data_IF_700485051493
#
_entry.id   IF_700485051493
#
_cell.length_a   1.000
_cell.length_b   1.000
_cell.length_c   1.000
_cell.angle_alpha   90.00
_cell.angle_beta   90.00
_cell.angle_gamma   90.00
#
_symmetry.space_group_name_H-M   'P 1'
#
loop_
_entity.id
_entity.type
_entity.pdbx_description
1 polymer ?
#
# COMPACT_ATOMS: atom_id res chain seq x y z
N UNK A 1 -1.55 13.62 -12.79
CA UNK A 1 -2.52 13.79 -11.94
C UNK A 1 -2.98 15.72 -12.40
N UNK A 2 -4.21 15.14 -13.13
CA UNK A 2 -4.65 16.14 -13.47
C UNK A 2 -6.34 16.34 -12.32
N UNK A 3 -6.77 17.16 -11.69
CA UNK A 3 -7.77 17.36 -11.16
C UNK A 3 -7.58 16.87 -9.42
N UNK A 4 -6.17 18.01 -8.72
CA UNK A 4 -6.50 18.56 -7.18
C UNK A 4 -7.16 19.49 -7.38
N UNK A 5 -8.85 19.39 -6.25
CA UNK A 5 -9.62 20.23 -6.18
C UNK A 5 -9.16 21.69 -5.65
N UNK A 6 -9.26 23.26 -6.35
CA UNK A 6 -9.03 24.22 -6.32
C UNK A 6 -8.38 24.51 -4.24
N UNK A 7 -9.46 24.07 -3.66
CA UNK A 7 -9.14 24.33 -2.56
C UNK A 7 -8.42 23.12 -1.55
N UNK A 8 -7.79 22.62 -1.82
CA UNK A 8 -7.72 20.83 -1.34
C UNK A 8 -6.98 21.18 -0.41
N UNK A 9 -6.35 21.58 1.08
CA UNK A 9 -5.70 21.68 2.13
C UNK A 9 -4.47 20.58 2.55
N UNK A 10 -5.51 19.21 2.22
CA UNK A 10 -5.27 17.63 2.83
C UNK A 10 -4.95 16.80 1.73
N UNK A 11 -3.80 16.47 0.67
CA UNK A 11 -4.44 15.16 -0.35
C UNK A 11 -3.71 14.11 0.26
N UNK A 12 -4.89 13.00 1.05
CA UNK A 12 -4.25 11.68 1.18
C UNK A 12 -4.00 10.88 -0.09
N UNK A 13 -3.15 10.19 -0.31
CA UNK A 13 -2.23 9.31 -1.43
C UNK A 13 -2.22 8.23 -0.63
N UNK A 14 -2.87 6.59 -1.21
CA UNK A 14 -2.68 5.53 -0.58
C UNK A 14 -1.09 5.21 -1.35
N UNK A 15 -0.44 4.22 -0.35
CA UNK A 15 0.53 3.94 -0.44
C UNK A 15 2.15 4.30 -1.43
N UNK A 16 1.55 5.80 -0.70
CA UNK A 16 2.61 7.20 -1.92
C UNK A 16 2.86 5.93 -3.43
N UNK A 17 1.79 6.00 -3.88
CA UNK A 17 1.83 6.30 -5.28
C UNK A 17 1.33 7.64 -6.24
N UNK A 18 2.67 8.39 -6.45
CA UNK A 18 2.69 9.70 -6.19
C UNK A 18 3.67 10.07 -7.41
N UNK A 19 3.72 10.63 -8.13
CA UNK A 19 4.36 11.81 -9.06
C UNK A 19 5.02 12.72 -8.59
N UNK A 20 6.47 12.98 -8.57
CA UNK A 20 7.17 13.98 -8.44
C UNK A 20 6.74 15.20 -8.78
N UNK A 21 6.08 15.10 -9.66
CA UNK A 21 5.09 16.26 -10.35
C UNK A 21 4.65 17.43 -9.05
N UNK A 22 3.98 16.74 -8.06
CA UNK A 22 3.57 17.50 -6.58
C UNK A 22 4.63 18.44 -5.90
N UNK A 23 5.51 17.66 -5.64
CA UNK A 23 6.14 18.27 -5.17
C UNK A 23 7.07 19.09 -6.06
N UNK A 24 7.31 19.05 -7.27
CA UNK A 24 8.10 20.05 -8.03
C UNK A 24 7.13 21.22 -8.28
N UNK A 25 5.72 21.22 -8.17
CA UNK A 25 5.00 22.28 -7.88
C UNK A 25 4.74 23.52 -6.56
N UNK A 26 5.34 22.55 -5.71
CA UNK A 26 5.86 23.63 -4.20
C UNK A 26 5.34 22.56 -3.03
N UNK A 27 4.10 21.31 -3.68
CA UNK A 27 3.65 20.97 -2.09
C UNK A 27 4.24 20.13 -1.57
N UNK A 28 4.37 20.33 0.07
CA UNK A 28 5.18 19.21 0.81
C UNK A 28 4.21 17.95 1.29
N UNK A 29 5.20 17.40 1.56
CA UNK A 29 4.79 15.55 1.64
C UNK A 29 4.77 15.56 2.74
N UNK A 30 3.75 14.48 3.58
CA UNK A 30 4.26 13.57 4.49
C UNK A 30 4.08 12.19 4.48
N UNK A 31 5.04 11.41 4.88
CA UNK A 31 5.13 10.01 4.39
C UNK A 31 5.20 9.16 6.00
N UNK A 32 4.90 8.28 6.33
CA UNK A 32 4.90 7.54 7.32
C UNK A 32 5.48 6.01 6.98
N UNK A 33 6.72 5.73 7.83
CA UNK A 33 7.26 4.53 7.63
C UNK A 33 6.72 3.55 8.34
N UNK A 34 6.27 2.51 8.45
CA UNK A 34 6.51 1.03 9.17
C UNK A 34 7.29 0.34 9.48
N UNK A 35 7.44 -0.67 10.50
CA UNK A 35 8.40 -1.68 10.93
C UNK A 35 7.71 -2.55 9.40
N UNK A 36 8.60 -3.24 8.78
CA UNK A 36 8.41 -4.06 7.62
C UNK A 36 7.30 -5.08 8.51
N UNK A 37 7.82 -5.66 9.65
CA UNK A 37 7.60 -7.15 10.44
C UNK A 37 6.25 -6.75 10.84
N UNK A 38 5.75 -5.21 11.37
CA UNK A 38 4.47 -5.33 11.70
C UNK A 38 3.53 -4.83 10.00
N UNK A 39 3.87 -4.66 9.40
CA UNK A 39 3.33 -4.72 7.50
C UNK A 39 2.93 -5.84 7.33
N UNK A 40 3.76 -6.74 7.28
CA UNK A 40 3.62 -8.29 7.38
C UNK A 40 2.73 -8.89 8.52
N UNK A 41 2.61 -8.84 9.77
CA UNK A 41 1.75 -8.97 10.49
C UNK A 41 0.44 -8.62 10.44
N UNK A 42 0.51 -7.56 10.47
CA UNK A 42 -0.98 -6.48 10.10
C UNK A 42 -1.48 -6.85 8.87
N UNK A 43 -0.36 -6.90 7.78
CA UNK A 43 -1.50 -7.43 6.45
C UNK A 43 -1.69 -8.79 6.20
N UNK A 44 -1.23 -10.25 7.09
CA UNK A 44 -1.67 -11.26 6.94
C UNK A 44 -3.02 -11.53 8.28
N UNK A 45 -2.62 -10.56 8.94
CA UNK A 45 -4.22 -10.73 9.76
C UNK A 45 -5.34 -10.01 8.89
N UNK A 46 -5.01 -8.68 8.40
CA UNK A 46 -6.63 -7.94 7.73
C UNK A 46 -6.60 -8.81 6.64
N UNK A 47 -5.54 -9.15 5.78
CA UNK A 47 -6.78 -9.63 4.53
C UNK A 47 -7.42 -11.32 4.86
N UNK A 48 -7.17 -11.91 6.01
CA UNK A 48 -7.73 -12.77 6.21
C UNK A 48 -9.41 -12.27 6.38
N UNK A 49 -9.89 -11.32 6.81
CA UNK A 49 -11.06 -10.39 7.26
C UNK A 49 -11.25 -9.34 6.53
N UNK A 50 -10.31 -9.07 5.58
CA UNK A 50 -11.31 -7.22 4.92
C UNK A 50 -12.30 -7.14 3.31
N UNK A 51 -13.08 -8.87 3.66
CA UNK A 51 -13.29 -9.17 2.32
C UNK A 51 -14.85 -8.09 1.72
N UNK A 52 -14.93 -7.68 2.82
CA UNK A 52 -15.98 -6.89 2.86
C UNK A 52 -16.31 -5.52 2.77
N UNK A 53 -14.54 -5.21 2.17
CA UNK A 53 -14.28 -3.72 2.57
C UNK A 53 -13.27 -3.49 1.05
N UNK A 54 -12.44 -4.80 0.46
CA UNK A 54 -11.55 -4.69 -0.17
C UNK A 54 -11.88 -5.82 -1.60
N UNK A 55 -12.43 -5.19 -2.49
CA UNK A 55 -12.82 -6.06 -4.06
C UNK A 55 -11.65 -6.80 -4.31
N UNK A 56 -10.31 -6.68 -4.65
CA UNK A 56 -9.06 -7.18 -4.52
C UNK A 56 -9.02 -8.27 -3.98
N UNK A 57 -9.57 -8.55 -2.67
CA UNK A 57 -9.58 -9.30 -1.80
C UNK A 57 -10.28 -10.85 -1.57
N UNK A 58 -11.09 -10.80 -2.74
CA UNK A 58 -12.49 -11.35 -2.87
C UNK A 58 -12.49 -11.94 -4.46
N UNK A 59 -11.82 -11.10 -5.26
CA UNK A 59 -12.22 -11.30 -6.98
C UNK A 59 -11.76 -12.54 -6.86
N UNK A 60 -12.22 -12.86 -7.89
CA UNK A 60 -12.25 -14.58 -8.43
C UNK A 60 -12.25 -14.17 -9.88
N UNK A 61 -12.72 -13.38 -10.86
CA UNK A 61 -12.77 -12.95 -12.06
C UNK A 61 -11.41 -12.57 -12.49
N UNK A 62 -10.62 -13.68 -12.80
CA UNK A 62 -9.32 -13.69 -13.67
C UNK A 62 -9.58 -13.38 -15.65
N UNK A 63 -10.70 -13.05 -15.98
CA UNK A 63 -10.70 -13.14 -17.11
C UNK A 63 -10.16 -11.89 -18.26
N UNK A 64 -9.98 -11.09 -17.57
CA UNK A 64 -9.57 -10.25 -18.06
C UNK A 64 -7.83 -10.31 -18.21
N UNK A 65 -7.19 -10.66 -18.81
CA UNK A 65 -6.11 -10.54 -19.33
C UNK A 65 -4.54 -9.21 -18.88
N UNK A 66 -5.24 -8.25 -18.54
CA UNK A 66 -4.80 -6.79 -17.72
C UNK A 66 -4.78 -6.81 -16.60
N UNK A 67 -5.63 -7.80 -15.28
CA UNK A 67 -5.74 -7.21 -14.50
C UNK A 67 -5.81 -6.05 -13.96
N UNK A 68 -6.17 -5.48 -14.12
CA UNK A 68 -6.62 -4.39 -13.70
C UNK A 68 -7.01 -4.38 -12.80
N UNK A 69 -7.46 -3.19 -11.53
CA UNK A 69 -7.58 -2.69 -10.29
C UNK A 69 -9.53 -2.87 -10.70
N UNK A 70 -10.63 -3.48 -10.11
CA UNK A 70 -10.36 -4.36 -8.82
C UNK A 70 -9.31 -5.88 -8.96
N UNK A 71 -9.08 -6.27 -9.65
CA UNK A 71 -8.36 -8.00 -9.68
C UNK A 71 -7.01 -7.73 -8.95
N UNK A 72 -6.07 -6.64 -9.04
CA UNK A 72 -5.22 -6.75 -8.18
C UNK A 72 -5.23 -5.35 -7.51
N UNK A 73 -4.74 -5.27 -6.22
CA UNK A 73 -4.73 -3.59 -5.67
C UNK A 73 -4.36 -2.45 -6.52
N UNK A 74 -4.33 -1.46 -5.62
CA UNK A 74 -3.80 -0.40 -6.84
C UNK A 74 -2.89 -0.18 -6.87
N UNK A 75 -1.89 -0.04 -5.97
CA UNK A 75 -0.41 0.01 -5.98
C UNK A 75 0.27 -0.66 -7.12
N UNK A 76 -0.29 -2.01 -6.86
CA UNK A 76 0.12 -3.35 -8.54
C UNK A 76 -0.67 -2.56 -9.53
N UNK A 77 -1.62 -1.83 -9.66
CA UNK A 77 -2.34 -1.37 -11.09
C UNK A 77 -1.63 -0.60 -11.94
N UNK A 78 -0.93 0.39 -10.82
CA UNK A 78 0.19 1.52 -11.07
C UNK A 78 0.93 1.11 -11.54
N UNK A 79 1.60 0.12 -12.03
CA UNK A 79 3.24 -0.85 -12.31
C UNK A 79 2.51 -0.84 -13.78
N UNK A 80 3.88 -2.14 -13.92
CA UNK A 80 2.94 -2.68 -15.64
C UNK A 80 2.50 -3.72 -15.56
N UNK A 81 2.00 -4.37 -16.75
CA UNK A 81 1.47 -5.63 -17.14
C UNK A 81 2.26 -7.10 -16.37
N UNK A 82 3.08 -7.08 -16.30
CA UNK A 82 3.94 -7.94 -15.91
C UNK A 82 3.92 -8.11 -14.43
N UNK A 83 4.17 -6.94 -13.38
CA UNK A 83 4.04 -7.25 -12.24
C UNK A 83 2.21 -7.56 -11.87
N UNK A 84 1.63 -6.88 -12.31
CA UNK A 84 0.35 -7.23 -12.49
C UNK A 84 -0.01 -9.19 -12.37
N UNK A 85 0.37 -9.73 -13.43
CA UNK A 85 0.31 -11.03 -14.16
C UNK A 85 0.99 -11.79 -12.75
N UNK A 86 2.59 -11.28 -12.42
CA UNK A 86 3.37 -12.22 -11.36
C UNK A 86 1.92 -11.90 -10.02
N UNK A 87 1.75 -10.68 -9.42
CA UNK A 87 1.17 -10.59 -8.53
C UNK A 87 -0.34 -11.93 -8.73
N UNK A 88 -1.09 -11.79 -9.51
CA UNK A 88 -1.58 -13.21 -9.61
C UNK A 88 -1.86 -14.28 -9.76
N UNK A 89 -0.54 -14.83 -10.13
CA UNK A 89 -0.05 -16.20 -10.23
C UNK A 89 0.21 -16.36 -9.22
N UNK A 90 0.26 -15.91 -7.95
CA UNK A 90 0.32 -16.12 -6.36
C UNK A 90 -0.46 -16.90 -5.97
N UNK A 91 -1.97 -16.90 -6.50
CA UNK A 91 -3.37 -17.01 -5.88
C UNK A 91 -3.60 -18.30 -6.51
N UNK A 92 -3.11 -18.60 -7.50
CA UNK A 92 -3.09 -19.92 -8.34
C UNK A 92 -4.78 -20.53 -8.29
N UNK A 93 -5.34 -19.24 -9.06
CA UNK A 93 -6.87 -19.46 -9.69
C UNK A 93 -7.63 -18.85 -8.70
N UNK A 94 -7.00 -18.94 -7.02
CA UNK A 94 -8.13 -18.38 -6.44
C UNK A 94 -8.05 -16.92 -5.42
N UNK A 95 -8.89 -16.58 -4.82
CA UNK A 95 -8.69 -15.03 -4.44
C UNK A 95 -7.53 -15.19 -3.59
N UNK A 96 -7.36 -13.42 -3.49
CA UNK A 96 -6.56 -13.59 -2.27
C UNK A 96 -6.92 -13.61 -0.57
N UNK A 97 -7.92 -13.90 -0.46
CA UNK A 97 -8.38 -14.16 1.08
C UNK A 97 -8.56 -15.68 1.16
N UNK A 98 -9.38 -16.41 -0.15
CA UNK A 98 -8.98 -17.93 -0.07
C UNK A 98 -7.48 -17.97 0.38
N UNK A 99 -6.85 -17.78 -0.53
CA UNK A 99 -5.47 -18.21 -0.85
C UNK A 99 -4.69 -17.82 1.21
N UNK A 100 -4.89 -17.32 1.45
CA UNK A 100 -4.03 -17.03 2.79
C UNK A 100 -5.07 -17.54 3.76
N UNK A 101 -5.63 -17.88 4.19
CA UNK A 101 -6.83 -18.55 5.14
C UNK A 101 -6.77 -19.99 4.75
N UNK A 102 -6.07 -20.56 3.69
CA UNK A 102 -6.09 -22.01 3.63
C UNK A 102 -4.61 -22.66 4.05
N UNK A 103 -3.80 -21.39 3.84
CA UNK A 103 -2.40 -21.49 4.39
C UNK A 103 -2.47 -21.71 6.05
N UNK A 104 -1.59 -22.63 6.43
CA UNK A 104 -1.19 -22.75 7.42
C UNK A 104 -0.57 -21.21 8.61
N UNK A 105 -0.42 -20.75 9.58
CA UNK A 105 0.08 -19.87 9.85
C UNK A 105 1.70 -19.15 9.19
N UNK A 106 2.43 -20.28 9.52
CA UNK A 106 3.78 -19.47 8.99
C UNK A 106 3.97 -19.54 7.50
N UNK A 107 2.95 -20.31 6.52
CA UNK A 107 3.03 -20.43 5.11
C UNK A 107 2.25 -19.15 4.22
N UNK A 108 1.26 -18.37 5.76
CA UNK A 108 0.59 -17.52 5.20
C UNK A 108 1.13 -16.29 5.42
N UNK A 109 2.08 -16.44 6.80
CA UNK A 109 2.99 -14.77 6.64
C UNK A 109 3.75 -14.39 5.60
N UNK A 110 4.72 -16.06 4.86
CA UNK A 110 5.19 -16.04 3.74
C UNK A 110 4.32 -15.33 2.57
N UNK A 111 3.03 -15.69 2.24
CA UNK A 111 2.24 -15.22 1.20
C UNK A 111 2.29 -14.13 1.26
N UNK A 112 1.79 -13.19 2.33
CA UNK A 112 1.97 -12.06 2.72
C UNK A 112 2.50 -10.95 2.63
N UNK A 113 3.92 -11.48 3.10
CA UNK A 113 5.37 -11.28 2.61
C UNK A 113 5.94 -11.11 0.88
N UNK A 114 5.61 -11.93 0.31
CA UNK A 114 5.83 -12.11 -1.12
C UNK A 114 4.64 -11.77 -2.03
N UNK A 115 3.38 -11.22 -1.55
CA UNK A 115 2.13 -10.64 -1.86
C UNK A 115 1.89 -9.05 -1.23
N UNK A 116 1.08 -8.78 -0.80
CA UNK A 116 0.71 -7.07 -0.64
C UNK A 116 1.54 -6.70 0.04
N UNK A 117 1.72 -7.37 1.58
CA UNK A 117 3.04 -6.65 2.64
C UNK A 117 4.73 -5.98 1.20
N UNK A 118 4.93 -6.99 0.49
CA UNK A 118 5.92 -6.91 0.09
C UNK A 118 5.94 -6.21 -1.19
N UNK A 119 4.76 -5.66 -1.63
CA UNK A 119 4.44 -4.46 -2.80
C UNK A 119 5.05 -3.02 -2.26
N UNK A 120 4.02 -2.96 -0.61
CA UNK A 120 4.21 -2.00 0.20
C UNK A 120 5.77 -2.04 0.56
N UNK A 121 6.32 -2.69 1.10
CA UNK A 121 7.69 -3.02 1.63
C UNK A 121 8.50 -2.21 0.58
N UNK A 122 8.53 -2.78 -0.74
CA UNK A 122 9.48 -2.51 -1.52
C UNK A 122 8.89 -0.71 -2.42
N UNK A 123 7.68 -0.54 -2.19
CA UNK A 123 7.18 0.95 -2.07
C UNK A 123 8.19 2.08 -1.31
N UNK A 124 8.20 1.34 0.32
CA UNK A 124 9.00 2.27 1.19
C UNK A 124 10.55 2.14 0.87
N UNK A 125 11.47 1.10 0.43
CA UNK A 125 13.08 0.80 -0.18
C UNK A 125 12.68 2.24 -1.24
N UNK A 126 12.04 2.11 -2.33
CA UNK A 126 12.22 2.82 -3.43
C UNK A 126 12.07 4.39 -3.23
N UNK A 127 11.53 4.28 -2.26
CA UNK A 127 10.99 6.12 -1.76
C UNK A 127 12.63 7.05 -1.81
N UNK A 128 12.79 7.71 -2.70
CA UNK A 128 14.04 8.96 -2.67
C UNK A 128 13.95 9.71 -1.41
N UNK A 129 14.91 10.49 -0.89
CA UNK A 129 15.15 11.33 -0.01
C UNK A 129 14.85 12.62 -0.81
N UNK A 130 14.01 13.78 -0.32
CA UNK A 130 13.32 14.94 -0.65
C UNK A 130 13.72 15.87 0.18
N UNK A 131 13.73 17.19 0.47
CA UNK A 131 13.49 17.96 1.15
C UNK A 131 12.16 18.59 1.96
N UNK A 132 11.25 18.41 0.59
CA UNK A 132 9.91 18.48 0.62
C UNK A 132 8.57 17.48 1.34
N UNK A 133 9.84 16.27 1.71
CA UNK A 133 9.06 15.61 2.30
C UNK A 133 9.88 15.02 3.34
N UNK A 134 8.79 15.24 4.44
CA UNK A 134 8.99 15.08 6.07
C UNK A 134 8.68 13.12 6.18
N UNK A 135 10.25 12.43 6.41
CA UNK A 135 9.56 11.39 7.10
C UNK A 135 9.10 11.17 8.24
N UNK A 136 8.05 10.16 8.44
CA UNK A 136 7.55 10.28 9.94
C UNK A 136 7.96 8.44 10.13
N UNK A 137 8.07 8.11 11.28
CA UNK A 137 7.95 6.39 11.82
C UNK A 137 7.04 6.12 12.65
N UNK A 138 6.10 5.10 12.15
CA UNK A 138 4.63 5.03 12.68
C UNK A 138 4.78 4.46 14.19
N UNK A 139 5.99 4.19 14.87
CA UNK A 139 6.59 4.04 16.33
C UNK A 139 6.56 5.63 16.81
N UNK A 140 6.67 6.14 16.08
CA UNK A 140 6.98 8.14 16.99
C UNK A 140 6.03 8.14 17.38
N UNK A 141 4.47 8.22 16.40
CA UNK A 141 3.06 8.46 16.36
C UNK A 141 2.34 7.59 17.49
N UNK A 142 2.77 6.16 17.81
CA UNK A 142 2.25 5.88 18.68
C UNK A 142 2.99 6.26 19.68
N UNK A 143 4.33 6.34 20.00
CA UNK A 143 4.50 6.81 21.34
C UNK A 143 4.16 7.99 22.03
N UNK A 144 4.31 9.12 20.98
CA UNK A 144 3.69 10.60 21.34
C UNK A 144 3.13 10.99 20.02
N UNK A 145 1.52 11.00 20.06
CA UNK A 145 0.66 11.30 19.07
C UNK A 145 0.56 13.11 19.25
N UNK A 146 0.51 12.90 19.79
CA UNK A 146 0.04 14.78 20.00
C UNK A 146 1.26 15.83 19.73
N UNK A 147 2.28 15.31 19.96
CA UNK A 147 3.98 16.05 19.24
C UNK A 147 4.39 15.36 18.41
N UNK A 148 4.36 14.53 17.49
CA UNK A 148 3.88 14.24 16.21
C UNK A 148 3.09 15.15 15.18
N UNK A 149 1.80 14.91 15.60
CA UNK A 149 0.87 15.64 14.71
C UNK A 149 0.93 17.23 14.72
N UNK A 150 1.24 17.86 16.45
CA UNK A 150 1.52 19.26 16.28
C UNK A 150 2.94 19.22 15.16
N UNK A 151 3.97 18.62 14.86
CA UNK A 151 4.86 18.67 14.23
C UNK A 151 4.82 18.47 12.66
N UNK A 152 4.13 17.69 12.61
CA UNK A 152 3.44 17.62 10.91
C UNK A 152 2.73 18.72 10.33
N UNK A 153 1.97 19.09 11.82
CA UNK A 153 0.98 20.32 10.98
C UNK A 153 1.80 21.88 10.70
N UNK A 154 3.03 21.40 11.61
CA UNK A 154 3.85 22.94 11.59
C UNK A 154 4.48 22.64 10.29
N UNK A 155 5.13 21.91 9.86
CA UNK A 155 5.96 21.23 8.88
C UNK A 155 6.03 22.62 7.98
#
# INVERSE_FOLDING_TARGET
MSDIPNNCDILQLTHSVVEDELLDKGYRGVRIIRDPRDVIVSGYLYHQRCGDHEQFVVNEDFSDDNFRFPTVPWPVDCQNIEARRDFVSLFNGKSYQTKITELDKEAGIVFEMDGYAGVTINTMLDWKERSEILTIKMEDIVADFDVLFERIFRW
#
